data_IF_816604536014
#
_entry.id   IF_816604536014
#
_cell.length_a   1.000
_cell.length_b   1.000
_cell.length_c   1.000
_cell.angle_alpha   90.00
_cell.angle_beta   90.00
_cell.angle_gamma   90.00
#
_symmetry.space_group_name_H-M   'P 1'
#
loop_
_entity.id
_entity.type
_entity.pdbx_description
1 polymer ?
#
# COMPACT_ATOMS: atom_id res chain seq x y z
N UNK A 1 -54.54 4.73 -60.74
CA UNK A 1 -54.83 6.48 -60.21
C UNK A 1 -53.66 6.49 -59.20
N UNK A 2 -52.53 5.89 -59.53
CA UNK A 2 -51.74 7.31 -59.44
C UNK A 2 -51.42 8.35 -58.15
N UNK A 3 -50.26 8.56 -57.89
CA UNK A 3 -50.00 9.53 -56.85
C UNK A 3 -50.06 8.84 -55.08
N UNK A 4 -49.18 8.90 -54.32
CA UNK A 4 -47.18 9.61 -54.29
C UNK A 4 -46.51 9.40 -53.39
N UNK A 5 -45.44 9.17 -54.42
CA UNK A 5 -44.37 9.07 -53.54
C UNK A 5 -44.00 9.68 -52.44
N UNK A 6 -43.67 9.90 -51.13
CA UNK A 6 -42.95 11.33 -50.33
C UNK A 6 -41.62 10.81 -49.90
N UNK A 7 -40.54 11.09 -50.22
CA UNK A 7 -39.19 11.62 -49.98
C UNK A 7 -39.32 12.22 -48.60
N UNK A 8 -38.96 11.83 -47.61
CA UNK A 8 -38.07 12.58 -46.97
C UNK A 8 -37.15 11.72 -45.83
N UNK A 9 -35.96 13.11 -47.11
CA UNK A 9 -34.76 12.97 -46.52
C UNK A 9 -34.98 13.48 -45.14
N UNK A 10 -33.88 13.07 -43.63
CA UNK A 10 -33.81 13.82 -42.77
C UNK A 10 -33.93 12.91 -41.57
N UNK A 11 -32.72 12.94 -40.91
CA UNK A 11 -31.33 13.54 -40.67
C UNK A 11 -30.61 12.39 -39.65
N UNK A 12 -29.59 12.32 -39.92
CA UNK A 12 -28.56 11.74 -38.85
C UNK A 12 -28.51 11.99 -37.65
N UNK A 13 -29.19 11.37 -36.83
CA UNK A 13 -28.97 11.32 -35.35
C UNK A 13 -27.63 11.13 -34.55
N UNK A 14 -26.99 12.17 -35.25
CA UNK A 14 -25.75 12.45 -34.19
C UNK A 14 -25.44 12.29 -33.18
N UNK A 15 -25.86 11.32 -31.97
CA UNK A 15 -25.37 11.95 -30.52
C UNK A 15 -25.94 10.78 -29.73
N UNK A 16 -24.95 9.85 -29.26
CA UNK A 16 -24.95 9.36 -27.77
C UNK A 16 -23.25 9.05 -27.95
N UNK A 17 -22.38 9.14 -28.12
CA UNK A 17 -20.49 8.38 -27.90
C UNK A 17 -20.27 8.43 -26.43
N UNK A 18 -21.06 9.18 -25.80
CA UNK A 18 -20.36 9.68 -24.50
C UNK A 18 -20.73 8.61 -23.19
N UNK A 19 -21.11 7.51 -23.69
CA UNK A 19 -21.22 6.39 -22.75
C UNK A 19 -20.02 5.37 -23.33
N UNK A 20 -18.76 4.91 -24.13
CA UNK A 20 -18.42 4.57 -24.34
C UNK A 20 -16.81 4.70 -23.73
N UNK A 21 -16.47 5.68 -23.32
CA UNK A 21 -15.01 5.89 -22.19
C UNK A 21 -15.18 5.25 -21.04
N UNK A 22 -14.65 3.97 -20.41
CA UNK A 22 -14.95 3.83 -19.28
C UNK A 22 -13.51 5.27 -18.81
N UNK A 23 -13.82 6.07 -17.57
CA UNK A 23 -13.76 7.41 -17.29
C UNK A 23 -12.17 7.49 -17.98
N UNK A 24 -12.77 8.41 -19.48
CA UNK A 24 -11.69 8.66 -20.45
C UNK A 24 -10.51 9.41 -19.53
N UNK A 25 -9.23 9.36 -19.10
CA UNK A 25 -8.14 9.73 -18.30
C UNK A 25 -7.86 11.08 -18.58
N UNK A 26 -8.67 11.80 -17.66
CA UNK A 26 -8.47 13.71 -17.38
C UNK A 26 -7.53 13.16 -16.40
N UNK A 27 -6.42 13.92 -16.93
CA UNK A 27 -5.00 14.19 -16.58
C UNK A 27 -5.33 14.87 -14.81
N UNK A 28 -5.21 13.69 -14.12
CA UNK A 28 -5.58 14.18 -12.33
C UNK A 28 -4.57 14.94 -12.06
N UNK A 29 -4.97 15.49 -11.29
CA UNK A 29 -4.16 16.76 -10.48
C UNK A 29 -3.34 15.63 -9.62
N UNK A 30 -1.78 16.24 -9.05
CA UNK A 30 -0.49 15.62 -8.25
C UNK A 30 -1.53 15.50 -6.82
N UNK A 31 -2.43 16.05 -6.61
CA UNK A 31 -3.51 16.27 -4.76
C UNK A 31 -4.05 14.96 -5.40
N UNK A 32 -4.82 14.75 -6.18
CA UNK A 32 -6.01 13.62 -6.24
C UNK A 32 -4.76 12.26 -6.03
N UNK A 33 -3.84 12.26 -6.98
CA UNK A 33 -2.47 10.94 -6.91
C UNK A 33 -2.05 10.99 -5.49
N UNK A 34 -1.89 11.99 -5.04
CA UNK A 34 -1.13 11.59 -3.83
C UNK A 34 -2.23 11.56 -2.53
N UNK A 35 -3.44 11.63 -2.32
CA UNK A 35 -4.35 11.14 -1.41
C UNK A 35 -4.88 9.93 -2.16
N UNK A 36 -4.95 9.53 -3.15
CA UNK A 36 -4.64 7.90 -3.73
C UNK A 36 -3.80 6.84 -2.94
N UNK A 37 -2.71 7.66 -3.41
CA UNK A 37 -1.44 7.34 -2.78
C UNK A 37 -2.02 7.12 -0.82
N UNK A 38 -1.95 8.11 -0.35
CA UNK A 38 -2.09 8.08 1.21
C UNK A 38 -3.48 6.77 1.49
N UNK A 39 -3.90 6.95 0.44
CA UNK A 39 -5.10 5.71 0.93
C UNK A 39 -4.14 4.08 1.01
N UNK A 40 -3.51 4.45 0.09
CA UNK A 40 -3.05 3.25 -0.18
C UNK A 40 -2.33 2.61 1.07
N UNK A 41 -1.16 3.29 1.43
CA UNK A 41 -0.71 3.15 2.54
C UNK A 41 -1.39 3.04 3.68
N UNK A 42 -2.64 3.67 4.12
CA UNK A 42 -3.72 3.54 5.48
C UNK A 42 -4.12 2.33 5.22
N UNK A 43 -4.25 1.54 4.27
CA UNK A 43 -4.92 0.32 3.89
C UNK A 43 -3.95 -0.94 4.02
N UNK A 44 -2.33 -0.61 3.86
CA UNK A 44 -0.94 -1.46 3.80
C UNK A 44 -1.14 -1.49 5.38
N UNK A 45 -1.08 -0.53 5.97
CA UNK A 45 -0.44 -0.08 7.61
C UNK A 45 -1.35 -0.20 8.41
N UNK A 46 -2.44 -0.49 8.80
CA UNK A 46 -3.56 -0.39 9.62
C UNK A 46 -4.18 0.88 10.00
N UNK A 47 -4.38 1.70 8.89
CA UNK A 47 -4.38 2.62 8.75
C UNK A 47 -3.59 4.02 9.71
N UNK A 48 -2.25 3.61 10.13
CA UNK A 48 -1.14 4.65 10.23
C UNK A 48 -0.49 4.98 8.70
N UNK A 49 0.57 6.06 9.10
CA UNK A 49 0.97 6.50 8.29
C UNK A 49 2.43 5.80 8.44
N UNK A 50 3.61 6.02 7.01
CA UNK A 50 4.72 5.21 7.20
C UNK A 50 5.80 6.08 7.56
N UNK A 51 6.50 6.09 8.78
CA UNK A 51 7.68 6.55 9.13
C UNK A 51 8.92 7.12 8.26
N UNK A 52 8.38 6.57 7.19
CA UNK A 52 9.97 6.82 6.49
C UNK A 52 9.73 8.10 5.24
N UNK A 53 8.17 7.39 4.47
CA UNK A 53 7.17 8.47 4.30
C UNK A 53 7.25 10.07 4.62
N UNK A 54 7.37 10.24 6.15
CA UNK A 54 6.83 11.03 6.58
C UNK A 54 8.15 12.25 7.22
N UNK A 55 9.51 11.32 7.55
CA UNK A 55 10.64 11.87 7.04
C UNK A 55 11.31 12.49 5.90
N UNK A 56 10.76 12.12 4.81
CA UNK A 56 10.57 12.31 3.16
C UNK A 56 9.99 13.48 3.42
N UNK A 57 8.89 13.80 3.33
CA UNK A 57 7.92 14.91 3.34
C UNK A 57 9.11 16.06 4.23
N UNK A 58 9.37 15.84 5.28
CA UNK A 58 10.16 17.15 5.80
C UNK A 58 11.70 17.44 5.13
N UNK A 59 12.62 16.23 5.00
CA UNK A 59 13.95 16.80 4.49
C UNK A 59 14.08 16.80 2.79
N UNK A 60 12.94 16.19 1.94
CA UNK A 60 13.09 15.07 0.55
C UNK A 60 11.60 15.68 0.09
N UNK A 61 11.27 16.86 0.46
CA UNK A 61 9.68 16.83 -0.57
C UNK A 61 8.77 16.37 -1.83
N UNK A 62 10.42 16.62 -2.37
CA UNK A 62 9.86 16.40 -4.12
C UNK A 62 10.19 14.83 -4.20
N UNK A 63 11.23 14.29 -3.44
CA UNK A 63 10.82 12.65 -3.48
C UNK A 63 9.82 12.55 -2.10
N UNK A 64 9.00 12.49 -1.76
CA UNK A 64 7.77 12.49 -1.28
C UNK A 64 6.76 12.52 -1.97
N UNK A 65 6.63 13.65 -2.61
CA UNK A 65 5.64 14.21 -3.94
C UNK A 65 5.78 12.92 -4.48
N UNK A 66 6.92 12.32 -4.96
CA UNK A 66 7.01 11.71 -6.39
C UNK A 66 6.43 10.07 -5.56
N UNK A 67 6.78 10.36 -4.14
CA UNK A 67 6.83 8.51 -3.84
C UNK A 67 5.27 8.13 -3.48
N UNK A 68 4.49 9.57 -3.45
CA UNK A 68 3.27 9.95 -3.01
C UNK A 68 2.24 9.49 -4.72
N UNK A 69 2.41 10.22 -4.82
CA UNK A 69 1.84 10.76 -6.59
C UNK A 69 1.82 9.62 -7.39
N UNK A 70 3.55 9.41 -7.97
CA UNK A 70 3.55 8.33 -8.87
C UNK A 70 3.31 6.63 -8.16
N UNK A 71 4.23 6.51 -7.39
CA UNK A 71 4.87 5.36 -6.76
C UNK A 71 3.52 5.20 -6.47
N UNK A 72 2.79 5.34 -5.37
CA UNK A 72 1.73 5.03 -4.38
C UNK A 72 0.16 5.31 -4.98
N UNK A 73 0.10 6.60 -5.45
CA UNK A 73 -1.18 7.05 -6.12
C UNK A 73 -1.36 6.61 -7.90
N UNK A 74 -0.34 6.01 -8.59
CA UNK A 74 -0.28 6.00 -10.05
C UNK A 74 0.21 4.65 -10.47
N UNK A 75 0.67 3.81 -9.91
CA UNK A 75 1.61 2.39 -9.47
C UNK A 75 0.67 1.32 -9.16
N UNK A 76 0.93 1.40 -7.51
CA UNK A 76 0.06 0.52 -6.46
C UNK A 76 -1.04 0.46 -6.12
N UNK A 77 -2.09 1.63 -6.86
CA UNK A 77 -3.59 2.16 -6.69
C UNK A 77 -3.91 1.24 -8.02
N UNK A 78 -2.96 0.84 -8.76
CA UNK A 78 -4.07 0.56 -10.29
C UNK A 78 -4.91 -0.66 -10.18
N UNK A 79 -6.11 -0.46 -11.11
CA UNK A 79 -7.11 -1.84 -10.78
C UNK A 79 -5.91 -2.98 -11.74
N UNK A 80 -6.37 -3.51 -11.17
CA UNK A 80 -6.58 -5.52 -11.78
C UNK A 80 -5.30 -6.47 -11.05
N UNK A 81 -4.88 -6.01 -10.12
CA UNK A 81 -4.12 -7.00 -8.99
C UNK A 81 -4.66 -6.29 -7.15
N UNK A 82 -5.40 -7.22 -6.87
CA UNK A 82 -5.09 -6.75 -5.72
C UNK A 82 -4.29 -6.36 -4.59
N UNK A 83 -4.32 -5.76 -3.38
CA UNK A 83 -3.14 -5.84 -2.67
C UNK A 83 -2.47 -6.80 -1.90
N UNK A 84 -2.70 -7.93 -1.69
CA UNK A 84 -2.59 -9.50 -1.68
C UNK A 84 -1.28 -9.77 -2.22
N UNK A 85 -1.58 -9.82 -4.02
CA UNK A 85 -0.70 -9.77 -4.64
C UNK A 85 0.26 -9.56 -4.94
N UNK A 86 0.21 -7.88 -4.87
CA UNK A 86 0.92 -6.98 -4.68
C UNK A 86 1.97 -6.82 -4.02
N UNK A 87 1.65 -6.88 -2.49
CA UNK A 87 2.70 -7.65 -1.92
C UNK A 87 3.72 -8.15 -1.55
N UNK A 88 2.65 -9.70 -2.30
CA UNK A 88 3.76 -11.06 -2.54
C UNK A 88 4.82 -11.10 -3.49
N UNK A 89 4.33 -10.21 -4.27
CA UNK A 89 4.99 -9.83 -5.88
C UNK A 89 5.95 -8.89 -5.45
N UNK A 90 5.50 -7.69 -4.53
CA UNK A 90 7.24 -6.92 -4.39
C UNK A 90 7.88 -7.53 -3.16
N UNK A 91 7.43 -8.60 -1.81
CA UNK A 91 8.62 -8.99 -1.41
C UNK A 91 9.67 -10.00 -2.31
N UNK A 92 8.43 -11.15 -2.79
CA UNK A 92 9.75 -11.46 -4.25
C UNK A 92 10.87 -10.62 -5.06
N UNK A 93 10.09 -9.55 -5.28
CA UNK A 93 11.32 -8.68 -6.08
C UNK A 93 12.32 -8.07 -5.25
N UNK A 94 11.72 -7.42 -4.36
CA UNK A 94 12.96 -6.70 -3.24
C UNK A 94 13.79 -7.67 -2.93
N UNK A 95 13.55 -9.21 -2.39
CA UNK A 95 14.43 -10.30 -2.32
C UNK A 95 14.97 -10.96 -3.39
N UNK A 96 14.55 -10.71 -4.19
CA UNK A 96 15.40 -11.05 -5.11
C UNK A 96 16.70 -10.39 -5.96
N UNK A 97 16.43 -9.22 -5.85
CA UNK A 97 17.27 -8.23 -5.77
C UNK A 97 18.42 -7.61 -5.15
N UNK A 98 18.22 -7.71 -3.42
CA UNK A 98 18.62 -8.52 -2.56
C UNK A 98 18.60 -6.67 -1.66
N UNK A 99 17.37 -5.93 -1.99
CA UNK A 99 16.62 -4.89 -1.39
C UNK A 99 15.77 -5.38 -0.02
N UNK A 100 16.78 -6.24 1.29
CA UNK A 100 16.14 -6.57 2.56
C UNK A 100 15.04 -5.44 3.18
N UNK A 101 15.32 -4.25 3.31
CA UNK A 101 14.85 -3.42 4.04
C UNK A 101 13.73 -2.92 3.44
N UNK A 102 13.82 -2.41 2.22
CA UNK A 102 12.07 -2.68 1.35
C UNK A 102 11.56 -3.91 1.59
N UNK A 103 12.08 -4.98 1.14
CA UNK A 103 11.22 -6.28 1.64
C UNK A 103 10.46 -6.13 2.59
N UNK A 104 11.36 -6.48 3.59
CA UNK A 104 10.84 -6.32 5.16
C UNK A 104 9.26 -5.38 5.23
N UNK A 105 9.72 -4.07 4.40
CA UNK A 105 8.56 -3.44 4.62
C UNK A 105 7.18 -3.76 4.16
N UNK A 106 7.25 -4.52 2.75
CA UNK A 106 6.38 -4.93 1.91
C UNK A 106 5.63 -6.28 2.71
N UNK A 107 6.90 -7.16 3.21
CA UNK A 107 6.30 -8.28 4.31
C UNK A 107 5.78 -8.09 5.24
N UNK A 108 5.65 -6.67 6.10
CA UNK A 108 5.24 -6.32 6.82
C UNK A 108 3.70 -5.93 6.66
N UNK A 109 3.68 -5.08 5.35
CA UNK A 109 2.06 -5.07 5.14
C UNK A 109 1.46 -6.19 4.39
N UNK A 110 1.84 -7.19 3.92
CA UNK A 110 1.16 -8.29 3.30
C UNK A 110 0.85 -9.35 4.92
N UNK A 111 1.55 -9.51 5.89
CA UNK A 111 1.18 -9.60 7.22
C UNK A 111 -0.32 -8.47 7.96
N UNK A 112 0.10 -7.60 7.30
CA UNK A 112 -1.45 -6.99 7.93
C UNK A 112 -2.75 -6.81 7.38
N UNK A 113 -2.38 -7.40 5.91
CA UNK A 113 -3.33 -7.73 5.06
C UNK A 113 -4.13 -9.19 5.32
N UNK A 114 -3.14 -9.92 6.13
CA UNK A 114 -3.88 -11.42 6.35
C UNK A 114 -3.15 -12.46 5.47
N UNK A 115 -2.04 -12.06 4.65
CA UNK A 115 -0.64 -12.80 4.10
C UNK A 115 -0.46 -13.75 5.71
N UNK A 116 -0.01 -15.05 5.45
CA UNK A 116 0.26 -15.87 6.23
C UNK A 116 2.10 -15.70 6.71
N UNK A 117 2.63 -16.15 7.83
CA UNK A 117 4.31 -16.27 8.04
C UNK A 117 4.19 -17.47 6.60
N UNK A 118 3.90 -18.78 6.05
CA UNK A 118 4.26 -19.59 5.86
C UNK A 118 3.94 -19.21 4.05
N UNK A 119 3.41 -18.53 3.60
CA UNK A 119 2.49 -17.87 2.17
C UNK A 119 4.52 -17.27 2.17
N UNK A 120 4.85 -16.10 3.23
CA UNK A 120 6.03 -15.46 2.79
C UNK A 120 7.07 -16.25 3.04
N UNK A 121 7.23 -17.49 3.64
CA UNK A 121 7.81 -18.35 3.10
C UNK A 121 8.65 -18.89 2.01
N UNK A 122 7.22 -19.19 1.56
CA UNK A 122 6.87 -19.94 0.09
C UNK A 122 8.02 -19.13 -0.93
N UNK A 123 7.48 -17.76 -0.89
CA UNK A 123 8.30 -16.43 -1.43
C UNK A 123 9.80 -16.64 -1.44
N UNK A 124 9.90 -16.63 -0.17
CA UNK A 124 11.37 -16.85 -0.08
C UNK A 124 12.19 -17.66 -0.39
N UNK A 125 11.59 -19.11 -0.74
CA UNK A 125 11.78 -20.04 -1.28
C UNK A 125 12.07 -20.55 -2.72
N UNK A 126 11.10 -19.56 -3.56
CA UNK A 126 10.58 -19.35 -4.29
C UNK A 126 12.34 -18.59 -5.21
N UNK A 127 12.47 -17.49 -4.43
CA UNK A 127 13.96 -16.34 -4.57
C UNK A 127 15.29 -17.77 -4.85
N UNK A 128 15.26 -18.59 -4.15
CA UNK A 128 16.26 -19.55 -4.67
C UNK A 128 16.75 -19.86 -5.93
N UNK A 129 16.09 -19.92 -7.21
CA UNK A 129 15.81 -20.27 -8.07
C UNK A 129 16.58 -19.31 -9.24
N UNK A 130 15.55 -18.35 -9.14
CA UNK A 130 15.94 -17.24 -9.78
C UNK A 130 16.88 -16.37 -9.55
N UNK A 131 17.04 -16.15 -8.62
CA UNK A 131 18.05 -15.35 -7.81
C UNK A 131 19.52 -15.71 -6.60
N UNK A 132 19.07 -17.06 -6.43
CA UNK A 132 19.90 -17.82 -5.62
C UNK A 132 20.06 -17.63 -4.65
N UNK A 133 20.54 -18.53 -4.08
CA UNK A 133 20.58 -19.21 -2.30
C UNK A 133 21.64 -18.01 -1.64
N UNK A 134 22.12 -17.16 -1.80
CA UNK A 134 22.55 -15.93 -0.85
C UNK A 134 21.68 -15.03 -0.89
N UNK A 135 20.75 -14.43 -1.59
CA UNK A 135 19.84 -13.36 -1.31
C UNK A 135 18.54 -14.24 -0.83
N UNK A 136 18.38 -15.63 -0.98
CA UNK A 136 17.05 -16.26 0.23
C UNK A 136 17.85 -16.46 1.20
N UNK A 137 18.57 -16.72 2.08
CA UNK A 137 19.38 -16.79 3.01
C UNK A 137 19.28 -15.14 3.53
N UNK A 138 19.51 -14.21 2.96
CA UNK A 138 19.73 -13.33 3.47
C UNK A 138 17.95 -12.45 3.80
N UNK A 139 17.18 -12.58 2.77
CA UNK A 139 16.07 -12.37 3.17
C UNK A 139 15.08 -13.26 3.77
N UNK A 140 15.43 -14.41 4.20
CA UNK A 140 15.05 -15.56 5.36
C UNK A 140 15.15 -14.58 6.56
N UNK A 141 16.93 -14.26 6.72
CA UNK A 141 17.40 -13.80 7.89
C UNK A 141 16.06 -12.71 8.29
N UNK A 142 16.05 -11.35 7.60
CA UNK A 142 14.82 -10.42 7.95
C UNK A 142 13.74 -11.10 8.15
N UNK A 143 12.97 -11.82 7.03
CA UNK A 143 12.02 -12.16 7.32
C UNK A 143 11.77 -12.67 8.99
N UNK A 144 12.73 -13.96 9.44
CA UNK A 144 12.56 -14.24 10.89
C UNK A 144 12.62 -13.16 11.77
N UNK A 145 13.36 -12.17 11.48
CA UNK A 145 13.59 -10.92 12.53
C UNK A 145 11.95 -10.25 12.81
N UNK A 146 11.53 -10.56 11.53
CA UNK A 146 10.05 -9.59 11.50
C UNK A 146 9.13 -10.55 12.16
N UNK A 147 9.12 -12.13 12.13
CA UNK A 147 7.96 -12.88 13.28
C UNK A 147 8.36 -12.39 13.96
N UNK A 148 9.72 -12.51 15.09
CA UNK A 148 9.57 -12.89 16.04
C UNK A 148 9.65 -11.48 16.64
N UNK A 149 9.36 -9.99 16.45
CA UNK A 149 9.24 -8.92 16.49
C UNK A 149 7.55 -9.16 16.92
N UNK A 150 7.02 -9.62 15.93
CA UNK A 150 5.74 -9.50 16.17
C UNK A 150 4.46 -10.41 16.54
N UNK A 151 5.23 -11.40 17.46
CA UNK A 151 5.21 -12.54 18.13
C UNK A 151 5.41 -12.03 19.64
N UNK A 152 6.45 -11.09 20.14
CA UNK A 152 6.53 -10.24 21.11
C UNK A 152 5.50 -9.30 21.66
N UNK A 153 4.55 -10.11 22.89
CA UNK A 153 4.02 -9.29 22.65
C UNK A 153 4.23 -7.65 23.24
N UNK A 154 3.74 -6.44 22.67
CA UNK A 154 4.07 -5.38 22.38
C UNK A 154 4.57 -4.93 24.27
N UNK A 155 5.45 -4.57 24.38
CA UNK A 155 6.38 -3.92 25.42
C UNK A 155 6.07 -2.51 25.37
N UNK A 156 4.91 -1.82 25.64
CA UNK A 156 4.52 -0.12 25.96
C UNK A 156 3.48 0.06 25.55
N UNK A 157 2.06 -0.04 25.46
CA UNK A 157 0.94 0.37 25.31
C UNK A 157 0.54 1.65 26.46
N UNK A 158 0.25 2.84 26.37
CA UNK A 158 -0.01 3.90 27.53
C UNK A 158 -0.85 3.33 28.26
N UNK A 159 -0.49 2.61 29.61
CA UNK A 159 -1.89 1.92 30.42
C UNK A 159 -1.28 2.08 31.49
N UNK A 160 -0.19 2.17 31.94
CA UNK A 160 0.23 2.25 33.60
C UNK A 160 0.53 3.95 34.04
N UNK A 161 -0.01 4.63 33.95
CA UNK A 161 -0.19 5.77 35.13
C UNK A 161 -1.91 5.64 35.55
N UNK A 162 -2.34 4.79 36.48
CA UNK A 162 -3.04 4.63 37.28
C UNK A 162 -2.46 6.25 38.76
N UNK A 163 -3.28 6.77 39.02
CA UNK A 163 -2.43 8.18 40.05
C UNK A 163 -2.53 7.17 41.24
N UNK A 164 -1.26 7.84 41.82
CA UNK A 164 -0.94 7.29 42.83
C UNK A 164 -2.03 7.53 43.92
N UNK A 165 -2.79 7.63 44.40
CA UNK A 165 -3.61 7.74 46.04
C UNK A 165 -3.54 8.54 47.04
N UNK A 166 -3.52 10.04 46.62
CA UNK A 166 -3.21 10.77 47.98
C UNK A 166 -3.52 10.58 49.23
N UNK A 167 -2.42 9.70 49.83
CA UNK A 167 -3.35 9.89 51.32
C UNK A 167 -2.15 10.50 52.33
N UNK A 168 -3.35 11.43 52.83
CA UNK A 168 -2.72 12.58 53.32
C UNK A 168 -2.68 11.98 54.62
N UNK A 169 -1.32 12.34 55.38
CA UNK A 169 -2.13 12.61 57.12
C UNK A 169 -0.99 14.06 57.45
N UNK A 170 -1.74 14.79 58.08
CA UNK A 170 -1.36 15.88 58.81
C UNK A 170 -1.47 15.70 60.08
N UNK A 171 -0.18 14.95 60.53
CA UNK A 171 -0.64 15.65 62.53
C UNK A 171 1.07 16.19 62.76
N UNK A 172 0.77 17.66 63.44
CA UNK A 172 2.12 18.50 64.47
C UNK A 172 1.97 17.21 65.55
N UNK A 173 2.59 17.94 66.60
CA UNK A 173 2.45 19.29 67.42
C UNK A 173 3.49 20.34 66.86
#
# INVERSE_FOLDING_TARGET
MFQQIRTHLAAAGAASLLGLFPDAALAQTTDERRERGAAVIRSLNNGMTQPTLEGMRREFPFLAEATEAYALGDVWSRPGLDNRTRQLAAVAAFAAIGETAFMRVHAGYALNIGVSEEELNEIIYMVTVPAGFPKAIAASQVLSQLFEERRQPQRGGPADQSPAMATGEEAGP
#
